data_IF_572616538439
#
_entry.id   IF_572616538439
#
_cell.length_a   1.000
_cell.length_b   1.000
_cell.length_c   1.000
_cell.angle_alpha   90.00
_cell.angle_beta   90.00
_cell.angle_gamma   90.00
#
_symmetry.space_group_name_H-M   'P 1'
#
loop_
_entity.id
_entity.type
_entity.pdbx_description
1 polymer ?
#
# COMPACT_ATOMS: atom_id res chain seq x y z
N UNK A 1 6.96 -8.53 20.62
CA UNK A 1 8.08 -8.07 20.20
C UNK A 1 8.17 -8.20 18.11
N UNK A 2 8.63 -7.47 17.51
CA UNK A 2 8.67 -6.97 16.20
C UNK A 2 9.91 -8.21 15.49
N UNK A 3 9.46 -9.39 14.71
CA UNK A 3 10.47 -9.82 14.06
C UNK A 3 10.78 -9.51 13.03
N UNK A 4 12.21 -8.79 13.39
CA UNK A 4 12.55 -8.04 12.34
C UNK A 4 13.34 -8.59 10.66
N UNK A 5 13.32 -10.53 11.02
CA UNK A 5 13.18 -10.58 9.90
C UNK A 5 12.09 -11.07 8.75
N UNK A 6 11.04 -11.07 9.33
CA UNK A 6 9.68 -11.33 8.69
C UNK A 6 9.41 -9.82 8.07
N UNK A 7 9.93 -8.88 8.60
CA UNK A 7 9.52 -7.53 8.47
C UNK A 7 10.20 -7.04 7.32
N UNK A 8 11.70 -7.32 7.08
CA UNK A 8 12.51 -7.62 5.99
C UNK A 8 11.85 -7.93 5.04
N UNK A 9 11.81 -9.23 5.24
CA UNK A 9 11.34 -10.27 3.84
C UNK A 9 9.87 -9.53 3.62
N UNK A 10 9.27 -8.90 4.27
CA UNK A 10 8.17 -8.05 3.75
C UNK A 10 8.56 -6.83 2.90
N UNK A 11 9.36 -6.04 2.89
CA UNK A 11 9.88 -5.24 2.78
C UNK A 11 10.20 -5.43 1.73
N UNK A 12 11.05 -6.19 1.03
CA UNK A 12 11.86 -6.75 0.28
C UNK A 12 10.48 -7.59 -1.10
N UNK A 13 9.51 -8.12 -0.69
CA UNK A 13 8.43 -8.35 -1.43
C UNK A 13 7.33 -6.66 -1.64
N UNK A 14 7.77 -5.77 -1.07
CA UNK A 14 6.96 -4.53 -0.94
C UNK A 14 8.22 -3.75 -2.41
N UNK A 15 9.36 -3.92 -2.54
CA UNK A 15 10.13 -3.14 -3.30
C UNK A 15 9.46 -4.05 -4.45
N UNK A 16 9.23 -5.23 -4.59
CA UNK A 16 9.00 -6.16 -5.47
C UNK A 16 7.53 -5.71 -6.18
N UNK A 17 6.76 -5.08 -5.47
CA UNK A 17 5.00 -4.86 -5.86
C UNK A 17 5.18 -3.77 -6.69
N UNK A 18 6.25 -2.57 -5.95
CA UNK A 18 6.16 -1.54 -6.07
C UNK A 18 7.24 -1.15 -7.71
N UNK A 19 8.01 -2.17 -7.68
CA UNK A 19 8.59 -2.29 -8.68
C UNK A 19 7.53 -2.79 -10.42
N UNK A 20 6.66 -4.02 -10.02
CA UNK A 20 5.59 -4.06 -11.03
C UNK A 20 5.06 -2.80 -11.73
N UNK A 21 4.43 -2.35 -10.23
CA UNK A 21 3.51 -1.12 -10.32
C UNK A 21 4.33 0.12 -11.52
N UNK A 22 5.48 0.34 -10.99
CA UNK A 22 6.13 1.13 -11.88
C UNK A 22 6.06 0.82 -13.59
N UNK A 23 6.56 -0.19 -13.84
CA UNK A 23 6.69 -1.18 -15.00
C UNK A 23 5.10 -0.81 -15.80
N UNK A 24 4.23 -1.17 -14.78
CA UNK A 24 2.79 -1.20 -15.77
C UNK A 24 2.31 0.18 -15.93
N UNK A 25 2.72 1.41 -15.05
CA UNK A 25 2.05 2.70 -15.42
C UNK A 25 2.75 3.26 -16.63
N UNK A 26 3.66 2.50 -17.36
CA UNK A 26 4.38 3.16 -18.09
C UNK A 26 3.77 2.86 -19.90
N UNK A 27 2.41 1.94 -19.90
CA UNK A 27 1.82 1.65 -20.41
C UNK A 27 0.51 3.24 -20.29
N UNK A 28 0.15 3.61 -21.63
CA UNK A 28 -1.16 4.06 -22.17
C UNK A 28 -1.91 3.60 -21.13
N UNK A 29 -3.07 4.25 -20.97
CA UNK A 29 -4.56 4.04 -19.97
C UNK A 29 -5.34 3.69 -20.96
N UNK A 30 -5.23 3.65 -22.24
CA UNK A 30 -6.25 3.16 -23.24
C UNK A 30 -5.77 1.70 -23.47
N UNK A 31 -4.55 1.03 -22.82
CA UNK A 31 -4.02 -0.21 -23.32
C UNK A 31 -4.19 -0.73 -22.18
N UNK A 32 -3.49 -0.66 -21.30
CA UNK A 32 -3.85 -0.66 -19.74
C UNK A 32 -5.80 -0.95 -19.43
N UNK A 33 -6.56 0.00 -19.72
CA UNK A 33 -8.20 -0.68 -19.52
C UNK A 33 -8.13 -2.13 -20.16
N UNK A 34 -7.73 -2.41 -21.27
CA UNK A 34 -8.03 -3.41 -22.74
C UNK A 34 -7.43 -4.80 -22.07
N UNK A 35 -5.92 -4.57 -21.72
CA UNK A 35 -5.25 -5.73 -21.38
C UNK A 35 -5.18 -6.25 -19.97
N UNK A 36 -5.55 -7.49 -19.87
CA UNK A 36 -5.91 -8.52 -18.69
C UNK A 36 -4.63 -8.75 -18.45
N UNK A 37 -3.67 -9.02 -18.82
CA UNK A 37 -2.31 -9.37 -18.28
C UNK A 37 -1.79 -7.96 -17.61
N UNK A 38 -2.01 -6.67 -18.35
CA UNK A 38 -1.58 -5.60 -17.66
C UNK A 38 -2.28 -4.92 -16.28
N UNK A 39 -3.72 -5.17 -16.40
CA UNK A 39 -4.48 -4.67 -15.63
C UNK A 39 -4.84 -5.78 -14.43
N UNK A 40 -4.68 -6.48 -14.78
CA UNK A 40 -4.32 -8.00 -13.93
C UNK A 40 -3.63 -7.98 -12.79
N UNK A 41 -2.38 -7.82 -13.62
CA UNK A 41 -1.45 -7.60 -12.89
C UNK A 41 -0.84 -6.20 -11.91
N UNK A 42 -1.57 -5.49 -12.44
CA UNK A 42 -1.66 -4.32 -11.38
C UNK A 42 -2.73 -4.22 -10.30
N UNK A 43 -3.27 -4.93 -10.67
CA UNK A 43 -4.90 -4.73 -9.60
C UNK A 43 -3.68 -5.99 -8.26
N UNK A 44 -3.46 -7.07 -8.77
CA UNK A 44 -2.52 -7.94 -7.38
C UNK A 44 -1.76 -7.22 -7.26
N UNK A 45 -0.82 -6.17 -7.83
CA UNK A 45 -0.01 -6.10 -7.13
C UNK A 45 0.03 -5.05 -6.40
N UNK A 46 -0.75 -3.58 -6.56
CA UNK A 46 -1.43 -2.80 -6.08
C UNK A 46 -2.10 -3.56 -4.31
N UNK A 47 -2.70 -4.45 -4.57
CA UNK A 47 -3.58 -4.70 -3.61
C UNK A 47 -2.23 -5.40 -2.43
N UNK A 48 -1.65 -6.43 -3.06
CA UNK A 48 -0.16 -6.77 -1.98
C UNK A 48 0.62 -5.82 -2.20
N UNK A 49 1.03 -4.77 -2.22
CA UNK A 49 1.64 -3.70 -1.75
C UNK A 49 0.78 -2.58 -0.75
N UNK A 50 -0.42 -2.50 -0.79
CA UNK A 50 -0.63 -1.92 0.34
C UNK A 50 -1.25 -3.34 1.48
N UNK A 51 -1.56 -4.09 1.28
CA UNK A 51 -1.74 -5.00 2.63
C UNK A 51 -0.23 -5.34 3.03
N UNK A 52 0.74 -4.98 2.04
CA UNK A 52 2.11 -5.38 2.89
C UNK A 52 2.29 -3.96 4.11
N UNK A 53 2.30 -3.24 3.41
CA UNK A 53 2.47 -1.90 4.49
C UNK A 53 1.56 -1.66 5.59
N UNK A 54 0.37 -2.48 5.63
CA UNK A 54 -0.80 -2.39 6.77
C UNK A 54 -0.39 -3.25 7.32
N UNK A 55 0.17 -4.77 6.95
CA UNK A 55 0.74 -5.56 7.79
C UNK A 55 1.76 -5.03 8.86
N UNK A 56 3.01 -4.48 8.05
CA UNK A 56 4.37 -4.14 8.88
C UNK A 56 3.41 -2.91 9.65
N UNK A 57 2.74 -1.79 9.54
CA UNK A 57 1.94 -0.60 10.18
C UNK A 57 1.42 -1.40 11.33
N UNK A 58 0.77 -2.36 11.61
CA UNK A 58 0.60 -3.10 12.45
C UNK A 58 1.12 -3.68 13.19
N UNK A 59 2.00 -4.31 12.73
CA UNK A 59 3.21 -5.30 13.87
C UNK A 59 3.92 -3.56 14.72
N UNK A 60 4.06 -2.67 14.24
CA UNK A 60 5.14 -1.89 14.11
C UNK A 60 3.84 -0.98 15.86
N UNK A 61 2.44 -0.78 15.46
CA UNK A 61 1.66 -0.62 16.54
C UNK A 61 1.29 -1.30 17.40
N UNK A 62 1.60 -2.73 17.37
CA UNK A 62 1.77 -3.62 18.65
C UNK A 62 2.77 -3.62 19.03
N UNK A 63 4.15 -3.51 18.36
CA UNK A 63 5.49 -3.61 19.21
C UNK A 63 5.47 -2.29 20.23
N UNK A 64 5.21 -1.67 19.54
CA UNK A 64 5.72 0.30 20.39
C UNK A 64 4.69 0.24 21.32
N UNK A 65 3.22 -0.35 21.26
CA UNK A 65 2.09 -0.59 22.42
C UNK A 65 1.28 0.40 21.72
N UNK A 66 1.03 1.04 20.96
CA UNK A 66 0.04 2.19 20.61
C UNK A 66 -0.82 1.74 20.76
N UNK A 67 -1.97 2.36 20.73
CA UNK A 67 -3.41 2.08 20.55
C UNK A 67 -3.44 1.20 19.41
N UNK A 68 -4.70 -0.12 19.94
CA UNK A 68 -5.06 -1.22 18.84
C UNK A 68 -5.88 -0.35 17.90
N UNK A 69 -5.59 -0.63 16.95
CA UNK A 69 -6.82 -0.50 15.52
C UNK A 69 -7.66 -1.46 15.35
N UNK A 70 -9.35 -0.99 15.44
CA UNK A 70 -9.98 -1.07 14.81
C UNK A 70 -10.55 -1.82 13.50
N UNK A 71 -9.89 -1.37 12.75
CA UNK A 71 -9.71 -1.51 11.38
C UNK A 71 -8.68 -1.40 10.58
N UNK A 72 -8.46 -1.32 9.67
CA UNK A 72 -6.92 -0.90 8.44
C UNK A 72 -7.09 0.30 8.30
N UNK A 73 -8.08 1.01 7.99
CA UNK A 73 -8.00 2.78 7.93
C UNK A 73 -7.47 3.55 9.42
N UNK A 74 -7.63 2.64 10.98
CA UNK A 74 -6.84 3.59 11.52
C UNK A 74 -5.33 2.70 11.60
N UNK A 75 -4.87 1.90 11.13
CA UNK A 75 -3.58 2.09 10.48
C UNK A 75 -2.82 3.38 10.70
N UNK A 76 -3.07 4.17 9.51
CA UNK A 76 -2.58 5.19 9.03
C UNK A 76 -2.82 6.73 10.03
N UNK A 77 -3.87 6.69 10.89
CA UNK A 77 -4.17 7.44 11.87
C UNK A 77 -3.46 7.33 13.20
N UNK A 78 -3.31 6.04 13.41
CA UNK A 78 -2.10 5.69 14.22
C UNK A 78 -0.93 6.06 14.24
N UNK A 79 -0.35 5.61 13.04
CA UNK A 79 0.96 6.16 12.85
C UNK A 79 1.06 7.80 12.98
N UNK A 80 0.55 8.03 12.65
CA UNK A 80 0.11 9.57 12.39
C UNK A 80 0.61 10.41 13.75
N UNK A 81 -0.72 10.00 14.12
CA UNK A 81 -0.66 10.26 16.15
C UNK A 81 0.25 9.95 17.00
N UNK A 82 1.67 8.87 16.29
CA UNK A 82 2.40 9.09 17.16
C UNK A 82 3.49 9.41 16.46
N UNK A 83 3.44 10.05 15.17
CA UNK A 83 4.80 11.01 14.64
C UNK A 83 5.52 9.88 14.20
N UNK A 84 5.27 8.88 13.26
CA UNK A 84 5.54 8.12 12.94
C UNK A 84 5.76 8.06 11.14
N UNK A 85 4.79 9.08 10.87
CA UNK A 85 4.33 9.38 9.64
C UNK A 85 3.73 11.43 9.98
N UNK A 86 4.11 11.89 9.07
CA UNK A 86 4.06 13.58 8.80
C UNK A 86 2.80 13.37 8.60
N UNK A 87 1.85 14.47 8.07
CA UNK A 87 0.84 15.04 8.26
C UNK A 87 0.54 14.66 6.70
N UNK A 88 1.41 15.43 6.04
CA UNK A 88 1.50 15.33 4.69
C UNK A 88 1.06 13.83 4.03
N UNK A 89 1.98 13.25 4.59
CA UNK A 89 2.24 12.01 4.31
C UNK A 89 0.72 10.84 4.33
N UNK A 90 0.42 11.38 5.75
CA UNK A 90 -0.98 10.86 6.12
C UNK A 90 -1.98 11.16 5.30
N UNK A 91 -2.26 12.19 4.65
CA UNK A 91 -3.39 12.79 4.12
C UNK A 91 -3.17 11.84 2.80
N UNK A 92 -2.19 11.97 2.06
CA UNK A 92 -1.75 11.35 0.74
C UNK A 92 -2.01 9.73 0.83
N UNK A 93 -1.76 9.06 1.98
CA UNK A 93 -2.65 7.62 2.52
C UNK A 93 -4.06 7.29 2.61
N UNK A 94 -4.71 8.47 2.79
CA UNK A 94 -6.21 8.39 2.75
C UNK A 94 -7.20 7.89 2.02
N UNK A 95 -7.91 6.77 2.02
CA UNK A 95 -8.13 5.76 0.88
C UNK A 95 -8.28 4.96 0.90
N UNK A 96 -6.29 4.85 1.15
CA UNK A 96 -5.76 3.39 0.59
C UNK A 96 -6.18 2.15 0.64
N UNK A 97 -6.67 2.52 2.33
CA UNK A 97 -7.16 1.09 3.27
C UNK A 97 -8.63 0.98 2.38
N UNK A 98 -9.43 1.69 2.57
CA UNK A 98 -10.45 1.38 1.56
C UNK A 98 -10.54 1.11 0.40
N UNK A 99 -9.73 1.10 -0.42
CA UNK A 99 -9.40 1.01 -1.84
C UNK A 99 -8.83 -0.70 -1.42
N UNK A 100 -7.94 -1.01 -0.92
CA UNK A 100 -7.49 -2.12 -0.75
C UNK A 100 -8.77 -3.50 -0.30
N UNK A 101 -10.10 -2.59 0.01
CA UNK A 101 -10.82 -3.54 0.65
C UNK A 101 -11.78 -3.78 -0.57
N UNK A 102 -11.82 -3.01 -1.50
CA UNK A 102 -12.66 -2.82 -3.01
C UNK A 102 -11.50 -3.82 -3.90
N UNK A 103 -10.45 -3.66 -4.00
CA UNK A 103 -9.41 -4.70 -4.72
C UNK A 103 -9.90 -5.71 -4.14
N UNK A 104 -9.86 -6.50 -3.00
CA UNK A 104 -9.97 -7.73 -2.72
C UNK A 104 -11.68 -7.94 -3.03
N UNK A 105 -12.59 -7.36 -2.72
CA UNK A 105 -13.90 -7.99 -2.13
C UNK A 105 -15.06 -7.60 -3.02
N UNK A 106 -14.63 -6.23 -4.07
CA UNK A 106 -15.72 -5.54 -4.81
C UNK A 106 -14.40 -5.35 -6.61
N UNK A 107 -13.92 -6.91 -6.83
CA UNK A 107 -13.26 -6.69 -7.80
C UNK A 107 -14.10 -6.61 -9.39
N UNK A 108 -15.59 -7.40 -9.37
CA UNK A 108 -16.43 -7.42 -10.04
C UNK A 108 -16.76 -5.13 -10.41
N UNK A 109 -16.51 -4.68 -9.62
CA UNK A 109 -17.12 -3.30 -9.60
C UNK A 109 -15.72 -2.26 -10.14
N UNK A 110 -14.86 -2.99 -10.29
CA UNK A 110 -13.55 -2.44 -10.32
C UNK A 110 -13.34 -1.46 -11.58
N UNK A 111 -13.43 0.08 -11.04
CA UNK A 111 -12.87 1.14 -12.33
C UNK A 111 -11.60 0.95 -12.74
N UNK A 112 -10.86 0.47 -13.57
CA UNK A 112 -9.71 -0.09 -14.36
C UNK A 112 -8.99 1.08 -14.77
N UNK A 113 -9.80 2.87 -14.82
CA UNK A 113 -9.22 3.83 -14.83
C UNK A 113 -8.33 4.36 -13.65
N UNK A 114 -9.58 4.24 -12.68
CA UNK A 114 -9.27 4.59 -11.49
C UNK A 114 -8.00 3.78 -11.15
N UNK A 115 -7.84 2.46 -11.04
CA UNK A 115 -6.89 1.78 -10.74
C UNK A 115 -5.43 2.46 -11.11
N UNK A 116 -5.38 2.71 -12.73
CA UNK A 116 -4.31 3.48 -13.21
C UNK A 116 -4.25 4.83 -12.96
N UNK A 117 -5.08 5.70 -12.50
CA UNK A 117 -4.59 6.62 -11.98
C UNK A 117 -4.03 6.92 -10.40
N UNK A 118 -4.30 5.79 -9.89
CA UNK A 118 -4.61 5.80 -8.03
C UNK A 118 -2.87 5.06 -8.03
N UNK A 119 -2.49 4.13 -9.19
CA UNK A 119 -0.88 3.84 -8.80
C UNK A 119 -0.41 5.05 -9.94
N UNK A 120 -0.51 5.40 -10.67
CA UNK A 120 0.63 7.09 -11.04
C UNK A 120 0.37 7.81 -10.03
N UNK A 121 -0.67 8.21 -8.92
CA UNK A 121 -0.14 9.24 -7.64
C UNK A 121 -0.12 8.98 -6.93
N UNK A 122 -0.37 7.79 -6.67
CA UNK A 122 -0.05 6.91 -5.04
C UNK A 122 0.99 6.09 -4.84
N UNK A 123 1.69 5.22 -6.15
CA UNK A 123 2.93 4.87 -5.74
C UNK A 123 3.98 5.28 -5.30
N UNK A 124 4.25 7.08 -5.06
CA UNK A 124 5.20 7.23 -5.05
C UNK A 124 5.02 7.39 -3.03
N UNK A 125 4.10 7.28 -2.76
CA UNK A 125 3.62 7.44 -0.92
C UNK A 125 3.96 6.27 -0.81
N UNK A 126 3.36 5.34 -1.37
CA UNK A 126 3.53 3.61 -1.10
C UNK A 126 5.20 3.20 -0.19
N UNK A 127 5.76 4.23 -1.50
CA UNK A 127 7.49 3.89 -1.37
C UNK A 127 7.90 4.61 -0.18
N UNK A 128 7.14 6.18 -0.11
CA UNK A 128 8.00 6.58 0.88
C UNK A 128 7.55 5.98 2.23
N UNK A 129 6.31 5.35 2.58
CA UNK A 129 6.37 4.92 3.34
C UNK A 129 6.88 3.62 3.87
N UNK A 130 7.53 2.50 2.91
CA UNK A 130 7.83 1.51 2.97
C UNK A 130 9.66 2.07 3.39
N UNK A 131 9.77 3.06 2.95
CA UNK A 131 11.35 3.36 3.28
C UNK A 131 11.27 3.93 4.94
N UNK A 132 9.98 4.69 5.41
CA UNK A 132 10.01 4.96 6.95
C UNK A 132 10.28 3.63 7.79
N UNK A 133 9.18 2.57 7.06
CA UNK A 133 9.50 1.58 8.24
C UNK A 133 10.69 1.05 7.89
N UNK A 134 11.54 0.44 6.59
CA UNK A 134 13.06 0.26 6.59
C UNK A 134 13.64 0.76 7.82
N UNK A 135 13.76 2.17 7.92
CA UNK A 135 14.53 2.80 9.33
C UNK A 135 14.04 2.35 10.33
N UNK A 136 12.81 2.03 10.50
CA UNK A 136 12.54 1.39 12.14
C UNK A 136 13.12 0.46 12.39
N UNK A 137 13.56 -0.84 11.33
CA UNK A 137 13.83 -1.99 11.47
C UNK A 137 15.34 -1.31 11.61
#
# INVERSE_FOLDING_TARGET
>A
MVNKNVLTTRLERLGDYLNILELVQQYDCSLFIKDPFIYGTAERNLHLAIECLLDIGNHIIADRGYEKPDSYADIFRILHQNQVIEYQLYQNLEGMAAFRNVLVHDYMHLDRSRIYQTIKRKRQYLEELGAIFAKML
#
